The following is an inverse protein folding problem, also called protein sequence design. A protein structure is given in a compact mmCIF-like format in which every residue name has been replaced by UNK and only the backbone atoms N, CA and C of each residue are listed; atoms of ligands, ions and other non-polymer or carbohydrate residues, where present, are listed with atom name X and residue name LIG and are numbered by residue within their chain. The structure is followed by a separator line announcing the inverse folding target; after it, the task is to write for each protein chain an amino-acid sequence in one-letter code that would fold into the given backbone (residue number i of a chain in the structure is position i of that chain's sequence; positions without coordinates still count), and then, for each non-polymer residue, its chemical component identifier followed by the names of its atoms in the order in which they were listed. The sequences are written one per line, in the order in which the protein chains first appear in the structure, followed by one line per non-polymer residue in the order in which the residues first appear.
data_IF_048484242007
#
_entry.id   IF_048484242007
#
_cell.length_a   1.000
_cell.length_b   1.000
_cell.length_c   1.000
_cell.angle_alpha   90.00
_cell.angle_beta   90.00
_cell.angle_gamma   90.00
#
_symmetry.space_group_name_H-M   'P 1'
#
loop_
_entity.id
_entity.type
_entity.pdbx_description
1 polymer ?
#
# COMPACT_ATOMS: atom_id res chain seq x y z
N UNK A 1 4.09 42.98 18.15
CA UNK A 1 2.49 42.40 19.10
C UNK A 1 3.15 41.13 17.94
N UNK A 2 3.53 40.15 18.70
CA UNK A 2 4.15 39.05 17.92
C UNK A 2 2.34 38.30 18.02
N UNK A 3 2.49 37.75 16.78
CA UNK A 3 0.96 37.00 16.41
C UNK A 3 0.64 36.01 17.63
N UNK A 4 -0.05 35.44 17.69
CA UNK A 4 -0.25 34.51 18.37
C UNK A 4 -0.46 32.76 17.35
N UNK A 5 0.12 32.28 17.41
CA UNK A 5 0.26 31.21 16.59
C UNK A 5 -0.87 30.36 16.68
N UNK A 6 -1.73 30.54 15.74
CA UNK A 6 -2.94 29.62 15.81
C UNK A 6 -2.54 28.23 15.86
N UNK A 7 -3.48 27.42 16.71
CA UNK A 7 -3.03 26.21 17.89
C UNK A 7 -3.24 25.11 16.12
N UNK A 8 -2.60 24.06 16.52
CA UNK A 8 -2.54 23.03 15.09
C UNK A 8 -3.73 22.09 14.94
N UNK A 9 -4.42 22.23 16.34
CA UNK A 9 -5.94 21.74 15.90
C UNK A 9 -6.75 22.48 14.93
N UNK A 10 -6.74 24.16 15.40
CA UNK A 10 -7.52 24.99 14.24
C UNK A 10 -7.27 24.82 12.84
N UNK A 11 -5.88 24.15 12.45
CA UNK A 11 -5.46 23.95 11.12
C UNK A 11 -5.60 22.60 10.09
N UNK A 12 -6.62 21.39 11.41
CA UNK A 12 -6.69 20.22 11.07
C UNK A 12 -7.75 20.36 9.88
N UNK A 13 -9.04 21.10 10.43
CA UNK A 13 -10.06 20.97 9.39
C UNK A 13 -9.72 21.27 7.57
N UNK A 14 -9.13 22.06 7.67
CA UNK A 14 -8.55 23.20 6.37
C UNK A 14 -7.42 21.96 5.60
N UNK A 15 -6.93 21.19 6.49
CA UNK A 15 -6.08 20.45 6.18
C UNK A 15 -6.35 19.14 5.45
N UNK A 16 -7.71 18.10 6.14
CA UNK A 16 -8.19 17.43 5.60
C UNK A 16 -9.45 17.62 4.64
N UNK A 17 -9.64 19.16 4.03
CA UNK A 17 -10.40 19.33 2.96
C UNK A 17 -9.93 18.52 1.93
N UNK A 18 -11.65 17.77 1.21
CA UNK A 18 -11.42 17.01 0.34
C UNK A 18 -11.36 18.12 -1.00
N UNK A 19 -10.20 18.02 -1.94
CA UNK A 19 -10.08 18.71 -2.98
C UNK A 19 -10.64 17.87 -4.30
N UNK A 20 -11.29 18.58 -5.55
CA UNK A 20 -11.27 18.11 -6.80
C UNK A 20 -10.70 17.03 -7.18
N UNK A 21 -9.14 16.97 -6.85
CA UNK A 21 -8.60 16.02 -7.65
C UNK A 21 -8.05 14.85 -7.07
N UNK A 22 -8.44 14.98 -5.58
CA UNK A 22 -8.58 13.62 -5.00
C UNK A 22 -9.46 12.74 -5.90
N UNK A 23 -10.47 13.27 -6.16
CA UNK A 23 -11.84 12.46 -7.13
C UNK A 23 -10.84 12.09 -8.37
N UNK A 24 -10.07 13.01 -9.17
CA UNK A 24 -9.43 12.19 -10.47
C UNK A 24 -8.18 11.18 -9.67
N UNK A 25 -7.89 11.54 -8.82
CA UNK A 25 -6.96 10.45 -8.75
C UNK A 25 -7.72 8.83 -8.16
N UNK A 26 -8.52 9.22 -7.32
CA UNK A 26 -9.17 8.08 -6.96
C UNK A 26 -9.75 7.40 -8.38
N UNK A 27 -10.23 7.66 -9.07
CA UNK A 27 -10.98 7.60 -10.35
C UNK A 27 -9.75 6.68 -11.09
N UNK A 28 -8.77 7.57 -11.79
CA UNK A 28 -7.41 6.89 -12.00
C UNK A 28 -7.21 5.28 -11.60
N UNK A 29 -7.12 5.24 -10.27
CA UNK A 29 -6.85 4.38 -9.75
C UNK A 29 -7.53 3.20 -10.02
N UNK A 30 -9.35 3.62 -10.09
CA UNK A 30 -9.97 2.46 -9.68
C UNK A 30 -9.73 2.10 -11.82
N UNK A 31 -9.71 2.49 -12.54
CA UNK A 31 -9.49 2.58 -13.88
C UNK A 31 -8.24 1.84 -13.80
N UNK A 32 -7.62 1.66 -13.28
CA UNK A 32 -5.99 1.23 -13.68
C UNK A 32 -6.64 -0.17 -12.77
N UNK A 33 -6.87 -0.70 -11.91
CA UNK A 33 -7.19 -1.51 -11.49
C UNK A 33 -8.38 -2.37 -12.00
N UNK A 34 -9.52 -1.58 -12.65
CA UNK A 34 -10.73 -2.91 -13.30
C UNK A 34 -9.77 -2.60 -14.82
N UNK A 35 -9.38 -2.18 -15.35
CA UNK A 35 -8.42 -2.46 -16.75
C UNK A 35 -7.34 -3.53 -16.01
N UNK A 36 -7.11 -3.48 -15.25
CA UNK A 36 -5.67 -4.81 -14.52
C UNK A 36 -6.37 -5.92 -14.56
N UNK A 37 -7.43 -5.95 -13.71
CA UNK A 37 -8.51 -6.85 -13.57
C UNK A 37 -9.01 -7.66 -15.03
N UNK A 38 -9.29 -6.64 -15.60
CA UNK A 38 -10.31 -7.28 -16.72
C UNK A 38 -8.97 -8.13 -17.87
N UNK A 39 -7.93 -7.36 -18.12
CA UNK A 39 -6.85 -7.66 -18.15
C UNK A 39 -6.38 -9.39 -18.14
N UNK A 40 -6.25 -9.33 -16.58
CA UNK A 40 -6.24 -10.73 -16.10
C UNK A 40 -6.70 -11.71 -16.14
N UNK A 41 -8.48 -11.19 -16.37
CA UNK A 41 -9.61 -12.05 -16.80
C UNK A 41 -9.63 -13.03 -17.82
N UNK A 42 -9.09 -12.17 -18.97
CA UNK A 42 -9.17 -12.71 -20.16
C UNK A 42 -7.48 -13.58 -20.33
N UNK A 43 -6.91 -12.66 -19.97
CA UNK A 43 -5.49 -13.36 -20.50
C UNK A 43 -5.13 -14.38 -19.13
N UNK A 44 -6.26 -14.81 -18.54
CA UNK A 44 -5.78 -15.77 -17.12
C UNK A 44 -4.55 -16.01 -16.75
N UNK A 45 -3.57 -14.72 -16.51
CA UNK A 45 -2.49 -14.11 -15.80
C UNK A 45 -2.02 -14.69 -14.33
N UNK A 46 -3.61 -14.48 -13.51
CA UNK A 46 -3.72 -14.90 -12.24
C UNK A 46 -4.17 -15.89 -11.94
N UNK A 47 -4.54 -17.37 -12.77
CA UNK A 47 -5.12 -18.80 -12.53
C UNK A 47 -3.90 -19.30 -11.53
N UNK A 48 -2.88 -19.85 -11.78
CA UNK A 48 -1.73 -20.67 -11.69
C UNK A 48 -1.60 -19.91 -9.78
N UNK A 49 -1.86 -18.18 -9.56
CA UNK A 49 -1.82 -18.00 -8.34
C UNK A 49 -2.86 -18.58 -7.80
N UNK A 50 -4.30 -18.02 -8.20
CA UNK A 50 -5.68 -18.75 -7.51
C UNK A 50 -5.46 -19.97 -7.40
N UNK A 51 -5.46 -21.16 -8.49
CA UNK A 51 -4.92 -22.54 -7.85
C UNK A 51 -4.27 -23.06 -6.71
N UNK A 52 -2.75 -22.30 -6.87
CA UNK A 52 -1.97 -22.20 -5.48
C UNK A 52 -2.51 -21.72 -4.05
N UNK A 53 -3.32 -21.18 -4.09
CA UNK A 53 -3.95 -20.48 -3.11
C UNK A 53 -4.82 -21.72 -2.86
N UNK A 54 -5.97 -21.86 -3.93
CA UNK A 54 -6.69 -22.68 -3.59
C UNK A 54 -6.41 -24.29 -3.19
N UNK A 55 -5.36 -25.11 -3.35
CA UNK A 55 -4.86 -26.09 -3.13
C UNK A 55 -4.07 -26.30 -1.71
N UNK A 56 -3.42 -25.09 -1.31
CA UNK A 56 -3.02 -24.58 -0.17
C UNK A 56 -3.48 -25.79 0.88
N UNK A 57 -5.39 -25.02 0.88
CA UNK A 57 -5.74 -25.32 2.12
C UNK A 57 -6.45 -26.78 2.21
N UNK A 58 -6.86 -27.87 0.79
CA UNK A 58 -7.62 -28.63 0.88
C UNK A 58 -6.65 -30.13 0.13
N UNK A 59 -5.44 -29.57 -0.52
CA UNK A 59 -4.44 -30.52 -0.73
C UNK A 59 -2.72 -30.03 -0.41
N UNK A 60 -2.25 -30.17 1.03
CA UNK A 60 -0.78 -29.72 1.08
C UNK A 60 0.05 -30.12 -0.21
N UNK A 61 0.18 -31.53 -0.64
CA UNK A 61 1.22 -32.24 -1.19
C UNK A 61 1.23 -31.88 -2.21
N UNK A 62 -0.15 -31.35 -3.18
CA UNK A 62 -0.29 -30.90 -4.60
C UNK A 62 0.09 -29.26 -4.17
N UNK A 63 -0.10 -28.82 -3.16
CA UNK A 63 0.30 -27.06 -3.08
C UNK A 63 1.99 -27.21 -3.15
N UNK A 64 2.76 -28.32 -2.36
CA UNK A 64 3.73 -28.36 -2.48
C UNK A 64 4.35 -28.49 -4.11
N UNK A 65 4.25 -29.43 -4.72
CA UNK A 65 4.47 -29.81 -5.93
C UNK A 65 4.46 -28.80 -6.99
N UNK A 66 3.05 -28.08 -7.22
CA UNK A 66 2.47 -27.04 -7.50
C UNK A 66 3.36 -25.53 -7.69
N UNK A 67 3.94 -25.62 -6.41
CA UNK A 67 4.97 -24.05 -6.02
C UNK A 67 6.43 -24.62 -6.64
N UNK A 68 6.76 -25.82 -6.85
CA UNK A 68 7.79 -26.29 -7.84
C UNK A 68 7.84 -25.90 -8.87
N UNK A 69 6.66 -26.40 -9.62
CA UNK A 69 6.49 -26.02 -11.05
C UNK A 69 6.08 -24.75 -11.77
N UNK A 70 6.47 -23.54 -10.31
CA UNK A 70 6.32 -21.85 -11.28
C UNK A 70 6.36 -21.58 -12.55
N UNK A 71 5.12 -20.99 -13.24
CA UNK A 71 5.35 -20.93 -14.89
C UNK A 71 6.16 -19.63 -15.23
N UNK A 72 6.52 -18.75 -14.23
CA UNK A 72 7.30 -17.82 -14.51
C UNK A 72 8.06 -17.02 -13.11
N UNK A 73 9.44 -16.43 -13.33
CA UNK A 73 9.73 -15.65 -12.64
C UNK A 73 8.49 -14.85 -11.54
N UNK A 74 7.92 -14.20 -11.86
CA UNK A 74 6.51 -13.48 -11.53
C UNK A 74 5.28 -13.88 -11.03
N UNK A 75 5.46 -15.30 -11.38
CA UNK A 75 4.66 -15.99 -11.02
C UNK A 75 4.58 -16.51 -9.06
N UNK A 76 5.96 -16.67 -9.16
CA UNK A 76 6.92 -16.98 -8.00
C UNK A 76 6.42 -16.18 -6.68
N UNK A 77 5.49 -16.29 -5.98
CA UNK A 77 5.67 -15.55 -4.55
C UNK A 77 7.10 -15.31 -4.02
N UNK A 78 8.34 -16.96 -4.38
CA UNK A 78 9.38 -16.67 -3.55
C UNK A 78 10.53 -15.45 -4.06
N UNK A 79 9.50 -14.99 -5.01
CA UNK A 79 10.83 -14.08 -6.52
C UNK A 79 11.55 -12.95 -5.05
N UNK A 80 12.42 -12.57 -5.24
CA UNK A 80 13.07 -11.51 -4.54
C UNK A 80 12.61 -10.07 -4.76
N UNK A 81 11.70 -9.70 -5.69
CA UNK A 81 10.59 -8.49 -6.09
C UNK A 81 10.15 -8.49 -5.02
N UNK A 82 9.09 -9.69 -4.92
CA UNK A 82 7.35 -9.85 -3.80
C UNK A 82 8.30 -9.33 -2.62
N UNK A 83 9.80 -10.29 -1.98
CA UNK A 83 10.18 -10.19 -0.75
C UNK A 83 10.57 -8.69 -0.69
N UNK A 84 11.41 -7.67 -1.31
CA UNK A 84 12.05 -6.81 -1.14
C UNK A 84 11.13 -5.78 -0.99
N UNK A 85 10.04 -5.60 -2.42
CA UNK A 85 9.64 -4.55 -2.35
C UNK A 85 8.39 -4.53 -2.21
N UNK A 86 7.38 -5.31 -2.28
CA UNK A 86 5.90 -5.53 -2.22
C UNK A 86 5.20 -6.08 -0.56
N UNK A 87 6.33 -7.00 -0.30
CA UNK A 87 6.32 -7.02 1.46
C UNK A 87 6.99 -6.24 2.30
N UNK A 88 7.73 -5.35 1.71
CA UNK A 88 8.44 -4.14 2.45
C UNK A 88 7.31 -2.75 2.32
N UNK A 89 6.86 -2.41 0.77
CA UNK A 89 5.88 -1.49 0.39
C UNK A 89 5.38 -0.12 1.67
N UNK A 90 5.28 -0.32 2.70
CA UNK A 90 4.98 0.78 3.39
C UNK A 90 6.47 1.47 4.08
N UNK A 91 7.72 0.52 4.07
CA UNK A 91 8.45 1.12 4.55
C UNK A 91 9.24 1.68 3.08
N UNK A 92 8.97 1.68 2.08
CA UNK A 92 9.81 2.29 0.79
C UNK A 92 8.72 3.81 0.98
N UNK A 93 7.74 3.29 0.94
CA UNK A 93 6.68 4.26 0.90
C UNK A 93 6.76 5.39 1.78
N UNK A 94 7.44 4.90 3.54
CA UNK A 94 7.50 5.97 4.61
C UNK A 94 9.10 6.32 4.02
N UNK A 95 9.73 5.89 3.45
CA UNK A 95 11.11 5.97 3.29
C UNK A 95 11.19 7.01 1.97
N UNK A 96 10.35 7.15 1.15
CA UNK A 96 10.55 8.21 -0.07
C UNK A 96 9.87 9.67 0.63
N UNK A 97 8.30 9.21 1.35
CA UNK A 97 7.99 10.60 1.79
C UNK A 97 9.04 11.31 3.12
N UNK A 98 10.15 10.51 3.48
CA UNK A 98 11.15 11.09 4.01
C UNK A 98 12.22 11.59 3.05
N UNK A 99 12.80 11.23 2.26
CA UNK A 99 13.45 11.84 1.72
C UNK A 99 12.80 12.98 0.54
N UNK A 100 11.43 13.04 0.08
CA UNK A 100 10.93 14.20 -0.12
C UNK A 100 10.85 15.37 0.88
N UNK A 101 10.75 15.00 1.83
CA UNK A 101 10.53 16.31 3.21
C UNK A 101 11.63 16.51 3.58
N UNK A 102 13.02 15.64 3.25
CA UNK A 102 14.14 16.36 3.54
C UNK A 102 15.06 16.84 2.04
N UNK A 103 14.21 16.56 0.82
CA UNK A 103 15.03 16.98 -0.70
C UNK A 103 14.11 18.75 -0.47
N UNK A 104 12.77 18.72 -0.55
CA UNK A 104 11.96 19.77 -0.82
C UNK A 104 12.08 21.01 -0.40
N UNK A 105 12.01 21.96 -0.19
CA UNK A 105 12.09 23.32 0.54
C UNK A 105 10.40 23.44 0.93
N UNK A 106 10.21 23.52 2.16
CA UNK A 106 9.20 24.11 3.11
C UNK A 106 8.71 25.14 2.91
N UNK A 107 7.77 26.00 2.20
CA UNK A 107 6.93 27.07 2.75
C UNK A 107 5.81 26.68 3.59
N UNK A 108 5.82 27.79 4.63
CA UNK A 108 4.75 27.27 5.78
C UNK A 108 3.19 27.09 5.81
N UNK A 109 2.75 27.25 4.75
CA UNK A 109 1.22 26.48 4.67
C UNK A 109 1.37 24.76 4.07
N UNK A 110 2.33 24.66 3.46
CA UNK A 110 2.63 23.45 2.84
C UNK A 110 3.99 22.98 2.21
N UNK A 111 3.98 22.17 0.98
CA UNK A 111 5.12 22.32 0.10
C UNK A 111 5.22 23.82 -0.88
N UNK A 112 5.95 23.69 -1.53
CA UNK A 112 6.28 24.77 -2.70
C UNK A 112 5.51 24.88 -3.33
N UNK A 113 4.06 25.48 -3.39
CA UNK A 113 2.84 25.58 -4.71
C UNK A 113 1.55 25.68 -3.87
N UNK A 114 1.35 25.40 -2.59
CA UNK A 114 0.32 25.92 -1.43
C UNK A 114 0.53 27.71 -1.42
N UNK A 115 -0.83 28.32 -2.08
CA UNK A 115 -0.60 29.38 -1.88
C UNK A 115 -0.78 29.94 -0.25
N UNK A 116 0.26 30.22 0.37
CA UNK A 116 0.72 30.45 1.53
C UNK A 116 1.81 31.64 1.56
N UNK A 117 1.13 33.04 1.63
CA UNK A 117 1.52 34.12 1.22
C UNK A 117 2.72 34.37 2.47
N UNK A 118 3.69 33.67 3.02
CA UNK A 118 4.76 34.10 4.03
C UNK A 118 5.69 32.72 3.40
N UNK A 119 7.12 33.37 3.16
CA UNK A 119 8.15 32.46 3.15
C UNK A 119 8.36 32.47 4.81
N UNK A 120 8.35 31.10 5.28
CA UNK A 120 8.45 29.80 6.60
C UNK A 120 10.01 29.64 6.32
N UNK A 121 11.00 30.07 7.29
CA UNK A 121 12.28 29.31 7.16
C UNK A 121 11.62 27.65 6.80
N UNK A 122 12.79 27.50 6.04
CA UNK A 122 13.16 26.40 5.17
C UNK A 122 13.73 25.29 5.98
N UNK A 123 13.79 25.37 7.30
CA UNK A 123 14.56 24.58 8.40
C UNK A 123 13.65 23.69 9.31
N UNK A 124 13.24 22.88 9.55
CA UNK A 124 12.69 22.48 10.97
C UNK A 124 13.38 23.20 11.61
N UNK A 125 12.56 23.92 12.50
CA UNK A 125 13.27 24.13 13.76
C UNK A 125 12.96 23.28 14.80
N UNK A 126 11.73 22.75 14.86
CA UNK A 126 11.61 21.52 15.86
C UNK A 126 10.80 20.65 15.86
N UNK A 127 10.50 19.05 16.30
CA UNK A 127 9.77 17.93 16.02
C UNK A 127 8.47 18.23 16.04
N UNK A 128 7.59 19.87 17.09
CA UNK A 128 6.62 19.58 16.96
C UNK A 128 6.13 20.76 15.43
N UNK A 129 6.58 21.27 14.79
CA UNK A 129 6.65 21.57 13.22
C UNK A 129 6.15 20.41 12.13
N UNK A 130 7.14 19.46 12.82
CA UNK A 130 7.19 18.26 11.67
C UNK A 130 5.97 17.79 11.75
N UNK A 131 5.32 17.77 13.29
CA UNK A 131 4.08 16.63 14.02
C UNK A 131 2.93 17.44 13.39
N UNK A 132 2.97 18.85 12.99
CA UNK A 132 2.17 19.57 12.71
C UNK A 132 1.50 19.88 11.57
N UNK A 133 2.39 18.93 10.61
CA UNK A 133 2.44 19.38 9.25
C UNK A 133 1.20 18.33 8.49
N UNK A 134 0.82 18.82 7.10
CA UNK A 134 -0.34 17.99 6.33
C UNK A 134 -0.06 16.84 6.12
N UNK A 135 1.35 16.79 5.73
CA UNK A 135 2.36 15.72 5.26
C UNK A 135 1.91 14.30 6.26
N UNK A 136 2.82 14.68 7.45
CA UNK A 136 3.06 13.60 8.53
C UNK A 136 1.08 13.51 9.16
N UNK A 137 0.73 14.50 9.40
CA UNK A 137 -0.98 14.10 9.59
C UNK A 137 -1.49 13.17 8.59
N UNK A 138 -2.00 13.17 7.59
CA UNK A 138 -2.00 12.69 6.58
C UNK A 138 -1.16 11.25 6.31
N UNK A 139 0.07 10.93 6.43
CA UNK A 139 0.97 9.63 6.23
C UNK A 139 0.48 9.33 8.05
N UNK A 140 0.04 9.61 9.09
CA UNK A 140 -0.18 8.99 10.59
C UNK A 140 -1.93 8.69 10.24
N UNK A 141 -2.35 9.14 9.42
CA UNK A 141 -3.89 8.53 9.16
C UNK A 141 -4.11 7.57 8.70
N UNK A 142 -3.00 7.54 7.65
CA UNK A 142 -2.93 6.59 6.63
C UNK A 142 -2.12 4.79 7.09
N UNK A 143 -1.42 5.63 8.13
CA UNK A 143 -0.34 4.51 8.57
C UNK A 143 -1.53 3.88 9.86
N UNK A 144 -2.33 4.33 9.88
CA UNK A 144 -3.69 4.19 11.42
C UNK A 144 -4.59 3.57 10.33
N UNK A 145 -5.05 3.58 9.56
CA UNK A 145 -5.72 2.75 8.57
C UNK A 145 -5.22 1.71 8.08
N UNK A 146 -4.10 1.65 7.30
CA UNK A 146 -3.00 0.48 7.38
C UNK A 146 -3.50 -0.41 8.27
N UNK A 147 -3.00 -0.28 9.55
CA UNK A 147 -2.70 -0.93 10.65
C UNK A 147 -4.19 -2.09 10.91
N UNK A 148 -5.29 -1.08 11.12
CA UNK A 148 -6.70 -0.96 10.87
C UNK A 148 -7.36 -2.28 10.50
N UNK A 149 -6.89 -1.96 9.33
CA UNK A 149 -7.15 -3.13 8.48
C UNK A 149 -6.43 -4.38 7.88
N UNK A 150 -4.55 -4.17 8.20
CA UNK A 150 -4.34 -5.13 8.18
C UNK A 150 -3.66 -6.07 9.15
N UNK A 151 -3.53 -5.40 10.46
CA UNK A 151 -3.28 -6.00 11.71
C UNK A 151 -4.28 -6.30 12.95
N UNK A 152 -3.97 -7.08 13.29
CA UNK A 152 -5.27 -7.70 14.84
C UNK A 152 -5.62 -6.53 15.53
N UNK A 153 -6.51 -5.62 15.20
CA UNK A 153 -6.92 -4.31 16.26
C UNK A 153 -7.65 -4.73 17.01
N UNK A 154 -8.43 -5.58 16.98
CA UNK A 154 -9.50 -6.09 17.79
C UNK A 154 -9.69 -7.02 17.60
N UNK A 155 -8.85 -8.66 17.87
CA UNK A 155 -8.95 -9.56 16.94
C UNK A 155 -9.07 -9.97 15.69
N UNK A 156 -9.70 -10.87 14.73
CA UNK A 156 -9.38 -10.86 13.34
C UNK A 156 -8.85 -9.53 12.52
N UNK A 157 -8.33 -9.32 11.94
CA UNK A 157 -8.09 -8.93 10.62
C UNK A 157 -9.32 -8.12 10.39
N UNK A 158 -9.49 -6.42 9.50
CA UNK A 158 -11.03 -6.13 8.51
C UNK A 158 -10.94 -7.38 7.16
N UNK A 159 -9.83 -7.90 6.83
CA UNK A 159 -9.60 -8.48 5.74
C UNK A 159 -10.31 -9.64 5.53
N UNK A 160 -9.70 -10.32 7.51
CA UNK A 160 -10.23 -11.74 7.75
C UNK A 160 -11.18 -11.87 8.12
N UNK A 161 -11.82 -10.64 8.55
CA UNK A 161 -13.22 -10.96 8.97
C UNK A 161 -14.84 -10.72 7.56
N UNK A 162 -13.75 -9.89 6.50
CA UNK A 162 -14.39 -10.37 5.09
C UNK A 162 -14.32 -11.29 4.73
N UNK A 163 -13.37 -11.94 4.29
CA UNK A 163 -13.07 -13.44 3.60
C UNK A 163 -13.98 -14.29 4.76
N UNK A 164 -13.99 -14.48 5.92
CA UNK A 164 -14.70 -15.26 6.75
C UNK A 164 -16.55 -14.81 6.31
N UNK A 165 -16.76 -13.51 6.52
CA UNK A 165 -18.43 -13.34 6.77
C UNK A 165 -18.65 -14.07 4.88
N UNK A 166 -17.58 -13.49 4.17
CA UNK A 166 -18.14 -13.99 2.75
C UNK A 166 -18.40 -15.68 2.28
N UNK A 167 -17.84 -16.39 3.45
CA UNK A 167 -17.80 -17.56 3.03
C UNK A 167 -16.75 -18.35 3.48
N UNK A 168 -15.84 -17.77 3.92
CA UNK A 168 -14.70 -18.65 3.99
C UNK A 168 -14.48 -18.99 4.93
N UNK A 169 -13.34 -20.64 4.72
CA UNK A 169 -13.56 -21.80 5.66
C UNK A 169 -11.93 -21.79 5.93
N UNK A 170 -11.48 -22.46 7.61
CA UNK A 170 -10.52 -22.59 8.01
C UNK A 170 -10.34 -24.37 7.55
N UNK A 171 -9.57 -24.56 6.64
CA UNK A 171 -8.96 -25.82 6.52
C UNK A 171 -7.71 -26.30 6.88
N UNK A 172 -7.10 -27.37 7.16
CA UNK A 172 -5.93 -28.12 7.21
C UNK A 172 -6.08 -29.02 6.08
N UNK A 173 -5.86 -29.23 5.09
CA UNK A 173 -5.69 -30.89 4.16
C UNK A 173 -7.13 -30.90 3.68
N UNK A 174 -8.00 -30.31 3.44
CA UNK A 174 -9.46 -30.47 3.04
C UNK A 174 -10.01 -30.56 4.78
N UNK A 175 -9.31 -31.21 5.84
CA UNK A 175 -10.32 -31.00 7.00
C UNK A 175 -10.84 -29.87 7.51
N UNK A 176 -11.98 -29.44 7.92
CA UNK A 176 -12.59 -28.11 7.96
C UNK A 176 -11.77 -28.25 10.16
N UNK A 177 -11.55 -26.91 10.61
CA UNK A 177 -10.63 -26.50 11.92
C UNK A 177 -11.33 -25.29 12.60
N UNK A 178 -10.84 -25.37 13.70
CA UNK A 178 -11.08 -24.18 14.52
C UNK A 178 -10.46 -22.82 13.88
N UNK A 179 -11.05 -21.77 13.47
CA UNK A 179 -10.68 -20.53 12.71
C UNK A 179 -9.60 -19.76 13.61
N UNK A 180 -9.29 -20.59 14.55
CA UNK A 180 -8.07 -19.76 15.76
C UNK A 180 -6.83 -20.15 14.94
N UNK A 181 -7.00 -21.89 14.17
CA UNK A 181 -5.81 -22.32 13.88
C UNK A 181 -5.01 -21.23 12.68
N UNK A 182 -6.07 -21.13 11.65
CA UNK A 182 -5.63 -20.53 10.52
C UNK A 182 -5.19 -18.54 11.06
N UNK A 183 -5.89 -17.89 11.71
CA UNK A 183 -5.35 -16.82 12.36
C UNK A 183 -4.16 -16.67 13.22
N UNK A 184 -3.45 -17.68 13.74
CA UNK A 184 -2.25 -18.24 14.53
C UNK A 184 -1.46 -18.70 13.79
N UNK A 185 -1.84 -19.27 12.59
CA UNK A 185 -0.47 -19.90 12.02
C UNK A 185 0.51 -20.59 12.53
N UNK A 186 0.32 -21.18 13.93
CA UNK A 186 0.60 -21.95 14.33
C UNK A 186 0.95 -23.59 13.49
N UNK A 187 2.15 -23.52 13.54
CA UNK A 187 2.50 -25.20 12.78
C UNK A 187 2.17 -26.12 13.44
N UNK A 188 1.11 -26.96 12.60
CA UNK A 188 0.48 -28.40 13.70
C UNK A 188 1.07 -29.90 13.28
N UNK A 189 1.39 -30.50 14.41
CA UNK A 189 1.79 -31.45 14.22
C UNK A 189 1.56 -32.33 15.11
N UNK A 190 1.84 -33.60 15.95
CA UNK A 190 1.76 -34.69 16.05
C UNK A 190 1.11 -34.68 17.67
N UNK A 191 2.30 -33.93 18.10
CA UNK A 191 3.06 -33.30 19.50
C UNK A 191 2.00 -32.43 19.73
N UNK A 192 1.75 -31.53 19.01
CA UNK A 192 1.12 -30.32 19.44
C UNK A 192 -0.76 -30.37 19.52
N UNK A 193 -1.04 -30.92 18.44
CA UNK A 193 -2.12 -31.33 17.69
C UNK A 193 -2.83 -32.41 17.43
N UNK A 194 -2.77 -33.85 18.51
CA UNK A 194 -2.80 -35.30 18.15
C UNK A 194 -3.91 -35.10 17.64
N UNK A 195 -5.30 -34.93 18.16
CA UNK A 195 -6.60 -34.75 17.43
C UNK A 195 -6.93 -34.48 16.09
N UNK A 196 -6.07 -33.25 15.68
CA UNK A 196 -6.83 -33.03 14.27
C UNK A 196 -5.87 -33.28 13.23
N UNK A 197 -4.22 -34.11 13.75
CA UNK A 197 -3.44 -34.55 12.76
C UNK A 197 -3.70 -36.08 12.49
N UNK A 198 -4.46 -36.45 13.93
CA UNK A 198 -4.64 -38.30 13.29
C UNK A 198 -6.16 -38.20 12.43
N UNK A 199 -6.62 -36.86 12.20
CA UNK A 199 -7.81 -37.80 11.30
C UNK A 199 -7.17 -37.51 9.75
N UNK A 200 -6.23 -37.04 9.50
CA UNK A 200 -4.97 -36.97 8.44
C UNK A 200 -4.43 -38.42 8.03
N UNK A 201 -4.43 -38.44 6.93
CA UNK A 201 -3.64 -40.04 6.39
C UNK A 201 -2.41 -39.40 6.28
N UNK A 202 -1.97 -41.17 7.39
CA UNK A 202 -0.39 -41.10 7.77
C UNK A 202 0.91 -40.62 6.72
N UNK A 203 0.36 -41.33 5.77
CA UNK A 203 1.54 -40.99 4.28
C UNK A 203 1.93 -39.40 4.55
N UNK A 204 0.80 -38.81 4.23
CA UNK A 204 1.18 -37.39 4.66
C UNK A 204 1.84 -36.63 5.93
N UNK A 205 1.86 -37.05 7.04
CA UNK A 205 2.40 -36.55 7.41
C UNK A 205 4.24 -37.38 7.66
N UNK A 206 4.39 -38.33 7.07
CA UNK A 206 5.67 -39.08 7.15
C UNK A 206 6.43 -37.66 5.91
N UNK A 207 5.40 -37.53 5.12
CA UNK A 207 6.19 -36.64 3.88
C UNK A 207 6.45 -35.24 4.50
N UNK A 208 5.63 -34.67 5.61
CA UNK A 208 5.00 -33.26 5.69
C UNK A 208 5.08 -33.15 7.50
N UNK A 209 6.05 -33.02 7.76
CA UNK A 209 5.60 -33.39 9.44
C UNK A 209 5.66 -32.20 10.30
N UNK A 210 5.39 -31.30 9.62
CA UNK A 210 4.78 -29.82 9.85
C UNK A 210 3.48 -29.04 8.94
N UNK A 211 2.19 -29.13 9.60
CA UNK A 211 1.22 -28.27 8.61
C UNK A 211 1.01 -27.49 9.27
N UNK A 212 -0.18 -26.14 8.56
CA UNK A 212 -0.84 -25.39 8.60
C UNK A 212 -2.12 -25.28 7.84
N UNK A 213 -2.98 -24.67 8.69
CA UNK A 213 -4.12 -24.07 8.55
C UNK A 213 -4.13 -23.14 7.49
N UNK A 214 -5.35 -23.35 6.81
CA UNK A 214 -5.25 -22.10 5.65
C UNK A 214 -6.83 -21.82 5.79
N UNK A 215 -6.95 -20.24 4.91
CA UNK A 215 -8.28 -19.83 4.85
C UNK A 215 -8.44 -20.34 3.41
N UNK A 216 -9.73 -21.17 3.32
CA UNK A 216 -10.24 -21.55 1.45
C UNK A 216 -11.45 -20.71 1.14
N UNK A 217 -11.98 -20.33 0.45
CA UNK A 217 -12.73 -19.78 -0.48
C UNK A 217 -13.70 -18.45 -0.10
N UNK A 218 -14.57 -17.95 0.22
CA UNK A 218 -15.00 -16.43 0.34
C UNK A 218 -14.20 -15.00 -0.31
N UNK A 219 -14.67 -14.00 -0.50
CA UNK A 219 -14.29 -13.48 -0.95
C UNK A 219 -12.64 -13.22 -0.27
N UNK A 220 -11.70 -12.85 -0.64
CA UNK A 220 -10.45 -12.72 -0.36
C UNK A 220 -9.71 -11.35 -1.27
N UNK A 221 -9.73 -10.25 -0.44
CA UNK A 221 -9.29 -9.31 -0.84
C UNK A 221 -7.73 -8.53 -0.66
N UNK A 222 -6.92 -8.97 -1.47
CA UNK A 222 -5.70 -9.25 -2.00
C UNK A 222 -4.98 -7.79 -1.31
N UNK A 223 -3.99 -8.38 0.09
CA UNK A 223 -3.66 -7.27 1.21
C UNK A 223 -2.48 -6.29 0.71
N UNK A 224 -1.92 -7.25 -0.50
CA UNK A 224 -0.87 -6.12 -1.26
C UNK A 224 -1.33 -5.13 -2.26
N UNK A 225 -2.57 -5.84 -3.09
CA UNK A 225 -3.42 -4.28 -3.86
C UNK A 225 -3.68 -3.43 -2.91
N UNK A 226 -4.12 -3.88 -2.12
CA UNK A 226 -4.18 -2.78 -0.92
C UNK A 226 -3.31 -1.96 -0.38
N UNK A 227 -2.15 -2.50 0.13
CA UNK A 227 -1.11 -1.68 0.33
C UNK A 227 -0.42 -0.42 -0.74
N UNK A 228 0.15 -1.23 -1.86
CA UNK A 228 0.42 -0.73 -2.88
C UNK A 228 -0.44 0.61 -3.34
N UNK A 229 -1.98 0.24 -3.30
CA UNK A 229 -3.15 1.45 -4.14
C UNK A 229 -2.98 1.90 -2.70
N UNK A 230 -3.06 1.98 -1.23
CA UNK A 230 -3.08 3.09 -0.21
C UNK A 230 -1.41 4.07 -0.54
N UNK A 231 -0.28 3.04 -1.09
CA UNK A 231 1.22 3.62 -0.87
C UNK A 231 0.71 4.81 -2.03
N UNK A 232 0.48 4.48 -3.25
CA UNK A 232 0.21 5.08 -5.02
C UNK A 232 -0.88 6.61 -4.08
N UNK A 233 -1.68 6.32 -3.12
CA UNK A 233 -2.62 7.55 -2.87
C UNK A 233 -1.92 8.17 -2.16
N UNK A 234 -1.16 7.77 -1.22
CA UNK A 234 -0.31 8.49 0.06
C UNK A 234 0.65 9.76 -1.01
N UNK A 235 1.42 8.98 -1.95
CA UNK A 235 2.72 9.43 -2.30
C UNK A 235 2.13 10.23 -3.65
N UNK A 236 1.01 9.79 -4.50
CA UNK A 236 0.38 10.75 -5.15
C UNK A 236 0.28 12.22 -4.54
N UNK A 237 -0.57 11.88 -3.52
CA UNK A 237 -1.14 13.20 -2.25
C UNK A 237 0.13 14.43 -2.09
N UNK A 238 1.58 13.61 -2.16
CA UNK A 238 2.42 14.72 -2.60
C UNK A 238 3.60 14.71 -3.43
N UNK A 239 2.90 14.26 -4.52
CA UNK A 239 3.47 14.76 -5.99
C UNK A 239 2.62 15.33 -6.25
N UNK A 240 1.63 15.52 -6.32
CA UNK A 240 0.78 16.41 -6.82
C UNK A 240 1.30 18.06 -6.82
N UNK A 241 1.50 18.31 -6.11
CA UNK A 241 1.70 19.85 -6.21
C UNK A 241 3.93 19.99 -7.48
N UNK A 242 4.40 18.84 -7.34
CA UNK A 242 5.45 18.75 -8.30
C UNK A 242 5.33 18.40 -9.55
N UNK A 243 4.00 18.14 -10.12
CA UNK A 243 4.03 17.51 -11.38
C UNK A 243 3.83 18.72 -12.43
N UNK A 244 4.49 19.00 -13.23
CA UNK A 244 4.68 19.85 -14.09
C UNK A 244 3.27 19.61 -15.12
N UNK A 245 2.78 20.80 -14.97
CA UNK A 245 1.71 21.34 -16.03
C UNK A 245 1.67 20.98 -17.39
N UNK A 246 2.71 21.21 -17.84
CA UNK A 246 3.23 20.04 -18.99
C UNK A 246 3.12 18.60 -19.22
N UNK A 247 3.36 17.78 -18.24
CA UNK A 247 3.06 16.49 -17.94
C UNK A 247 2.25 16.27 -17.69
N UNK A 248 0.72 16.60 -17.57
CA UNK A 248 -0.95 16.68 -17.40
C UNK A 248 -1.27 16.97 -18.31
N UNK A 249 -2.26 15.48 -18.30
CA UNK A 249 -3.16 15.39 -20.06
C UNK A 249 -4.07 16.81 -20.01
N UNK A 250 -4.30 17.56 -21.15
CA UNK A 250 -4.94 18.56 -21.24
C UNK A 250 -6.60 18.63 -20.53
N UNK A 251 -7.35 17.44 -20.40
CA UNK A 251 -8.30 16.97 -19.89
C UNK A 251 -8.26 16.61 -18.15
N UNK A 252 -6.95 17.19 -17.31
CA UNK A 252 -6.91 17.34 -15.56
C UNK A 252 -7.33 18.78 -15.49
N UNK A 253 -8.18 19.30 -14.85
CA UNK A 253 -9.10 20.57 -14.25
C UNK A 253 -7.96 21.42 -13.76
N UNK A 254 -7.95 23.08 -14.01
CA UNK A 254 -7.14 23.61 -13.67
C UNK A 254 -6.56 23.49 -11.40
N UNK A 255 -7.52 23.20 -11.01
CA UNK A 255 -7.36 22.92 -9.94
C UNK A 255 -6.58 21.75 -9.19
N UNK A 256 -5.87 21.06 -10.06
CA UNK A 256 -4.90 19.99 -9.80
C UNK A 256 -3.79 20.51 -10.36
N UNK A 257 -3.70 21.34 -11.22
CA UNK A 257 -2.35 22.30 -11.25
C UNK A 257 -1.76 22.72 -10.27
N UNK A 258 -0.19 22.36 -10.40
CA UNK A 258 0.74 23.49 -9.02
C UNK A 258 0.47 24.69 -9.93
N UNK A 259 -0.08 25.27 -8.89
CA UNK A 259 -0.39 27.16 -9.35
C UNK A 259 1.08 27.48 -9.58
N UNK A 260 2.11 26.96 -9.13
CA UNK A 260 3.40 27.67 -9.57
C UNK A 260 4.20 26.48 -9.93
N UNK A 261 4.87 26.99 -11.69
CA UNK A 261 5.81 26.10 -12.38
C UNK A 261 6.90 26.35 -10.89
N UNK A 262 7.51 25.19 -10.39
CA UNK A 262 8.58 24.95 -9.60
C UNK A 262 9.75 25.08 -10.43
N UNK A 263 9.71 24.84 -11.62
CA UNK A 263 10.75 24.90 -12.32
C UNK A 263 11.33 26.60 -13.30
N UNK A 264 9.98 27.01 -13.38
CA UNK A 264 10.01 28.54 -13.75
C UNK A 264 10.10 29.48 -13.07
N UNK A 265 10.23 28.98 -11.63
CA UNK A 265 10.53 30.06 -10.78
C UNK A 265 12.18 29.91 -9.86
N UNK A 266 12.54 28.75 -10.28
CA UNK A 266 13.80 28.55 -10.07
C UNK A 266 14.67 29.69 -9.75
N UNK A 267 15.88 29.80 -8.42
CA UNK A 267 16.59 30.77 -8.59
C UNK A 267 17.65 30.79 -9.55
N UNK A 268 17.92 32.12 -10.00
CA UNK A 268 18.87 32.34 -11.63
C UNK A 268 19.85 31.25 -11.72
N UNK A 269 20.88 31.00 -10.83
CA UNK A 269 21.64 29.47 -10.97
C UNK A 269 21.43 28.56 -11.21
N UNK A 270 19.88 27.90 -11.41
CA UNK A 270 19.53 26.71 -11.85
C UNK A 270 18.88 26.89 -13.33
N UNK A 271 18.57 28.46 -13.86
CA UNK A 271 18.57 29.04 -15.45
C UNK A 271 19.20 28.36 -16.11
N UNK A 272 20.22 28.26 -15.72
CA UNK A 272 21.52 28.40 -16.65
C UNK A 272 21.43 27.46 -17.26
N UNK A 273 20.95 25.97 -17.31
CA UNK A 273 20.98 24.64 -17.83
C UNK A 273 20.19 24.98 -19.48
N UNK A 274 19.08 25.51 -19.04
CA UNK A 274 18.04 25.78 -20.35
C UNK A 274 18.25 27.18 -21.20
N UNK A 275 19.58 27.11 -21.22
CA UNK A 275 19.61 28.17 -22.46
C UNK A 275 20.99 27.36 -23.13
N UNK A 276 21.62 26.64 -22.43
CA UNK A 276 22.57 25.63 -23.84
C UNK A 276 22.09 25.01 -24.74
N UNK A 277 21.06 24.63 -24.45
CA UNK A 277 20.73 23.89 -25.60
C UNK A 277 19.94 24.89 -26.83
N UNK A 278 19.87 25.73 -26.57
CA UNK A 278 19.15 26.62 -27.60
C UNK A 278 19.82 27.96 -28.47
N UNK A 279 21.12 27.76 -28.64
CA UNK A 279 22.26 28.56 -29.38
C UNK A 279 22.81 27.64 -30.33
N UNK A 280 22.61 26.50 -31.02
CA UNK A 280 22.97 27.18 -32.38
C UNK A 280 22.63 28.59 -32.75
#
# INVERSE_FOLDING_TARGET
MMGRAVPAYARLPQQLRIHAYHVYMILFLACVILVGTFVSAVFRMNHFNEQLTATRATDYAAFVELQKQAPSLWADRRNWMNHFFVKRAWFWNSLSIGLIAATLKRTGGGVQGEMGKVPVPARVRSWHDVMASKLFVRWLIATIGWYLVARWSFGASLLERMQVASGGQCLVNALQVDPMLCRSRVPLSLETHPHIVSQLHPALLERHPTLQAGWHGGVNVSGHTFILVLSLLVLGEMLVPYVPVSWMPLSIPTSIRSQRNVWRDAPPQLRVWNRVGRAS
#
